data_IF_425217182496
#
_entry.id   IF_425217182496
#
_cell.length_a   1.000
_cell.length_b   1.000
_cell.length_c   1.000
_cell.angle_alpha   90.00
_cell.angle_beta   90.00
_cell.angle_gamma   90.00
#
_symmetry.space_group_name_H-M   'P 1'
#
loop_
_entity.id
_entity.type
_entity.pdbx_description
1 polymer ?
#
# COMPACT_ATOMS: atom_id res chain seq x y z
N UNK A 1 -10.74 -4.65 -10.98
CA UNK A 1 -10.42 -3.42 -10.89
C UNK A 1 -9.84 -2.51 -11.67
N UNK A 2 -9.89 -1.39 -12.87
CA UNK A 2 -9.40 -0.82 -13.65
C UNK A 2 -8.25 0.68 -13.27
N UNK A 3 -7.23 0.76 -13.78
CA UNK A 3 -6.72 1.65 -12.77
C UNK A 3 -6.18 3.25 -14.45
N UNK A 4 -5.81 4.53 -12.93
CA UNK A 4 -5.16 5.48 -14.06
C UNK A 4 -4.42 6.50 -13.14
N UNK A 5 -3.36 6.65 -13.39
CA UNK A 5 -2.23 7.54 -12.84
C UNK A 5 -1.94 8.33 -13.48
N UNK A 6 -2.41 9.75 -12.77
CA UNK A 6 -2.33 11.15 -12.93
C UNK A 6 -1.94 12.23 -12.28
N UNK A 7 -1.39 13.30 -13.48
CA UNK A 7 -0.57 14.46 -12.16
C UNK A 7 0.81 13.81 -12.48
N UNK A 8 1.47 15.55 -12.63
CA UNK A 8 3.12 14.98 -12.81
C UNK A 8 3.46 14.78 -11.35
N UNK A 9 4.31 15.60 -10.45
CA UNK A 9 4.79 15.92 -9.42
C UNK A 9 4.34 15.29 -8.02
N UNK A 10 2.50 15.89 -8.02
CA UNK A 10 1.61 14.93 -6.95
C UNK A 10 0.66 14.45 -7.61
N UNK A 11 1.21 13.03 -8.27
CA UNK A 11 0.36 12.34 -8.82
C UNK A 11 -1.01 11.51 -8.12
N UNK A 12 -1.89 11.02 -8.31
CA UNK A 12 -2.90 10.38 -7.76
C UNK A 12 -3.51 8.90 -8.76
N UNK A 13 -3.44 7.73 -8.07
CA UNK A 13 -4.35 7.04 -9.09
C UNK A 13 -5.66 7.12 -8.73
N UNK A 14 -6.55 6.90 -9.88
CA UNK A 14 -7.76 6.47 -10.24
C UNK A 14 -8.24 5.31 -10.30
N UNK A 15 -9.71 5.10 -9.22
CA UNK A 15 -9.34 3.57 -9.84
C UNK A 15 -10.75 3.20 -9.60
N UNK A 16 -11.11 2.42 -10.98
CA UNK A 16 -12.64 2.11 -11.33
C UNK A 16 -12.73 0.95 -11.35
N UNK A 17 -14.40 0.62 -10.23
CA UNK A 17 -14.07 -0.88 -9.92
C UNK A 17 -15.62 -1.08 -10.23
N UNK A 18 -15.89 -2.31 -10.41
CA UNK A 18 -16.69 -3.01 -10.25
C UNK A 18 -17.80 -3.41 -9.46
N UNK A 19 -19.34 -3.73 -9.19
CA UNK A 19 -19.88 -3.41 -8.13
C UNK A 19 -19.61 -4.72 -7.59
N UNK A 20 -19.35 -3.99 -6.03
CA UNK A 20 -18.89 -5.05 -4.88
C UNK A 20 -17.35 -5.06 -4.94
N UNK A 21 -16.65 -4.83 -5.79
CA UNK A 21 -15.11 -4.68 -5.39
C UNK A 21 -14.96 -3.47 -4.74
N UNK A 22 -13.53 -3.80 -4.23
CA UNK A 22 -13.11 -3.51 -2.81
C UNK A 22 -11.31 -2.93 -2.98
N UNK A 23 -11.16 -1.78 -2.36
CA UNK A 23 -10.01 -1.32 -2.25
C UNK A 23 -9.62 -1.60 -0.72
N UNK A 24 -8.19 -1.58 -0.48
CA UNK A 24 -7.82 -0.72 0.87
C UNK A 24 -7.05 0.12 1.03
N UNK A 25 -6.86 0.51 1.97
CA UNK A 25 -5.73 1.64 2.44
C UNK A 25 -5.31 1.91 3.80
N UNK A 26 -4.10 2.04 4.44
CA UNK A 26 -3.68 2.12 5.55
C UNK A 26 -3.99 3.33 6.05
N UNK A 27 -4.53 4.37 5.93
CA UNK A 27 -5.47 5.75 5.83
C UNK A 27 -4.22 6.87 5.45
N UNK A 28 -5.19 8.02 5.08
CA UNK A 28 -4.31 9.39 4.75
C UNK A 28 -4.52 9.28 3.05
N UNK A 29 -4.52 8.61 2.60
CA UNK A 29 -4.59 8.50 1.09
C UNK A 29 -5.31 8.52 0.51
N UNK A 30 -6.83 8.87 0.75
CA UNK A 30 -7.98 8.85 -0.32
C UNK A 30 -8.29 10.97 -0.30
N UNK A 31 -8.47 10.48 -1.62
CA UNK A 31 -8.35 11.45 -1.68
C UNK A 31 -10.23 12.17 -2.70
N UNK A 32 -10.82 11.47 -3.05
CA UNK A 32 -12.44 11.38 -3.26
C UNK A 32 -12.67 9.98 -4.34
N UNK A 33 -14.14 10.04 -4.41
CA UNK A 33 -14.60 8.74 -4.53
C UNK A 33 -15.94 9.12 -5.11
N UNK A 34 -17.09 8.60 -5.55
CA UNK A 34 -18.36 8.61 -6.50
C UNK A 34 -19.01 8.04 -4.86
N UNK A 35 -20.53 8.41 -4.70
CA UNK A 35 -21.10 8.36 -3.59
C UNK A 35 -21.23 7.01 -3.24
N UNK A 36 -21.71 6.15 -4.11
CA UNK A 36 -21.92 4.67 -3.62
C UNK A 36 -20.40 4.36 -3.70
N UNK A 37 -19.55 4.92 -3.19
CA UNK A 37 -18.23 4.15 -2.13
C UNK A 37 -18.94 4.30 -1.00
N UNK A 38 -18.76 3.23 -0.41
CA UNK A 38 -19.03 2.87 1.31
C UNK A 38 -17.46 2.43 1.96
N UNK A 39 -16.82 3.11 2.80
CA UNK A 39 -16.06 3.13 3.63
C UNK A 39 -16.45 2.26 5.07
N UNK A 40 -15.40 1.27 5.21
CA UNK A 40 -15.35 0.70 6.92
C UNK A 40 -13.96 0.40 7.01
N UNK A 41 -13.70 1.42 8.73
CA UNK A 41 -12.83 1.29 8.91
C UNK A 41 -12.30 0.05 10.17
N UNK A 42 -11.68 -0.90 9.62
CA UNK A 42 -11.31 -2.34 10.49
C UNK A 42 -9.84 -2.45 11.40
N UNK A 43 -9.52 -3.15 12.24
CA UNK A 43 -8.45 -3.82 12.95
C UNK A 43 -8.38 -5.06 12.21
N UNK A 44 -9.18 -5.42 11.19
CA UNK A 44 -8.82 -6.57 10.35
C UNK A 44 -8.63 -7.63 11.81
N UNK A 45 -9.32 -7.86 12.71
CA UNK A 45 -9.41 -8.76 13.49
C UNK A 45 -9.92 -8.95 15.22
N UNK A 46 -10.46 -7.48 15.32
CA UNK A 46 -10.96 -7.12 16.77
C UNK A 46 -9.88 -6.98 17.78
N UNK A 47 -9.82 -6.39 18.63
CA UNK A 47 -8.84 -5.60 20.07
C UNK A 47 -7.56 -6.62 20.28
N UNK A 48 -7.63 -8.07 20.16
CA UNK A 48 -6.47 -8.81 20.46
C UNK A 48 -5.88 -8.96 18.82
N UNK A 49 -5.92 -8.70 17.80
CA UNK A 49 -5.45 -8.69 16.74
C UNK A 49 -4.88 -6.85 16.42
N UNK A 50 -5.67 -6.37 16.72
CA UNK A 50 -5.61 -4.67 16.93
C UNK A 50 -4.19 -4.71 17.74
N UNK A 51 -4.15 -4.98 19.15
CA UNK A 51 -3.07 -4.82 19.80
C UNK A 51 -1.74 -5.43 19.53
N UNK A 52 -1.83 -6.92 18.79
CA UNK A 52 -0.37 -7.60 18.24
C UNK A 52 0.09 -6.60 16.67
N UNK A 53 -0.92 -5.77 16.46
CA UNK A 53 -0.76 -5.22 15.30
C UNK A 53 0.67 -3.70 16.05
N UNK A 54 -0.32 -3.21 16.47
CA UNK A 54 0.15 -2.06 17.53
C UNK A 54 1.69 -2.32 18.13
N UNK A 55 2.18 -3.56 18.65
CA UNK A 55 3.42 -4.06 19.23
C UNK A 55 4.44 -4.53 17.74
N UNK A 56 3.75 -5.11 16.81
CA UNK A 56 4.24 -5.12 15.66
C UNK A 56 4.68 -3.96 15.44
N UNK A 57 4.15 -2.57 15.14
CA UNK A 57 4.50 -1.66 14.51
C UNK A 57 3.75 -1.33 13.32
N UNK A 58 2.56 -1.95 12.63
CA UNK A 58 2.03 -2.41 11.71
C UNK A 58 0.82 -0.91 11.90
N UNK A 59 -0.43 -0.21 11.07
CA UNK A 59 -1.49 0.48 11.21
C UNK A 59 -2.16 -0.11 11.72
N UNK A 60 -2.74 0.06 13.08
CA UNK A 60 -4.05 -0.27 14.07
C UNK A 60 -5.23 -0.19 13.01
N UNK A 61 -5.06 0.51 12.08
CA UNK A 61 -6.62 0.44 10.96
C UNK A 61 -6.46 0.39 10.21
N UNK A 62 -7.19 -0.46 8.78
CA UNK A 62 -7.38 -0.30 7.73
C UNK A 62 -8.50 0.02 7.38
N UNK A 63 -8.68 1.11 6.35
CA UNK A 63 -9.95 1.49 5.60
C UNK A 63 -10.37 0.89 4.39
N UNK A 64 -11.25 0.01 4.39
CA UNK A 64 -11.65 -0.87 3.30
C UNK A 64 -12.77 -0.20 2.68
N UNK A 65 -12.76 0.59 1.31
CA UNK A 65 -13.58 1.19 0.42
C UNK A 65 -14.53 0.12 -0.48
N UNK A 66 -16.19 0.05 -0.37
CA UNK A 66 -16.36 -0.71 -1.29
C UNK A 66 -17.45 -0.28 -2.36
N UNK A 67 -17.77 -0.66 -3.59
CA UNK A 67 -18.19 -0.16 -4.53
C UNK A 67 -19.65 -0.59 -4.38
N UNK A 68 -20.99 -0.06 -4.22
CA UNK A 68 -22.13 -0.62 -3.45
C UNK A 68 -23.12 -0.03 -4.77
N UNK A 69 -23.98 -1.12 -5.04
CA UNK A 69 -25.31 -1.13 -5.85
C UNK A 69 -24.47 -0.66 -6.88
N UNK A 70 -23.87 -0.84 -7.88
CA UNK A 70 -23.26 -0.48 -9.35
C UNK A 70 -21.51 -0.34 -8.93
N UNK A 71 -21.05 0.18 -10.17
CA UNK A 71 -19.96 0.54 -10.43
C UNK A 71 -19.36 1.66 -9.54
N UNK A 72 -18.55 2.09 -9.23
CA UNK A 72 -17.88 3.10 -8.23
C UNK A 72 -16.44 3.49 -8.36
N UNK A 73 -16.07 4.38 -8.42
CA UNK A 73 -14.36 5.66 -8.59
C UNK A 73 -13.80 5.56 -7.16
N UNK A 74 -12.36 5.72 -7.19
CA UNK A 74 -11.93 6.31 -6.04
C UNK A 74 -10.77 6.68 -6.58
N UNK A 75 -10.15 7.57 -5.51
CA UNK A 75 -9.38 8.20 -6.15
C UNK A 75 -8.26 7.99 -4.71
N UNK A 76 -6.87 7.83 -5.06
CA UNK A 76 -5.97 7.71 -4.18
C UNK A 76 -4.51 8.88 -4.17
N UNK A 77 -4.42 10.23 -3.79
CA UNK A 77 -3.11 10.84 -3.59
C UNK A 77 -1.87 10.60 -3.12
N UNK A 78 -0.90 11.12 -4.22
CA UNK A 78 0.17 11.39 -3.09
C UNK A 78 0.52 11.86 -1.79
N UNK A 79 0.83 11.47 -0.49
CA UNK A 79 1.29 12.49 0.58
C UNK A 79 2.42 13.32 0.24
N UNK A 80 3.19 13.41 -0.25
CA UNK A 80 4.50 13.63 -1.11
C UNK A 80 4.46 14.36 -2.62
N UNK A 81 5.34 14.88 -2.72
CA UNK A 81 5.71 15.64 -3.99
C UNK A 81 6.32 14.00 -4.59
N UNK A 82 6.25 13.32 -5.66
CA UNK A 82 6.97 11.84 -6.42
C UNK A 82 5.94 11.29 -7.32
N UNK A 83 6.36 10.12 -6.98
CA UNK A 83 5.95 9.20 -7.79
C UNK A 83 4.79 8.03 -7.71
N UNK A 84 3.91 7.35 -8.09
CA UNK A 84 2.87 6.17 -7.78
C UNK A 84 3.20 5.43 -8.78
N UNK A 85 3.68 3.88 -8.31
CA UNK A 85 3.75 3.42 -8.97
C UNK A 85 2.86 1.85 -8.67
N UNK A 86 2.85 1.51 -9.60
CA UNK A 86 1.49 0.24 -9.19
C UNK A 86 2.54 -1.55 -9.31
N UNK A 87 1.98 -1.86 -8.78
CA UNK A 87 3.18 -3.42 -8.54
C UNK A 87 2.02 -4.73 -8.51
N UNK A 88 2.19 -5.91 -9.02
CA UNK A 88 1.74 -7.13 -9.28
C UNK A 88 2.35 -7.98 -8.09
N UNK A 89 0.89 -8.42 -7.03
CA UNK A 89 1.61 -9.34 -6.14
C UNK A 89 0.81 -10.62 -6.66
N UNK A 90 1.65 -11.80 -6.82
CA UNK A 90 1.47 -13.29 -7.01
C UNK A 90 1.57 -14.20 -6.05
N UNK A 91 0.85 -15.33 -5.78
CA UNK A 91 1.23 -15.74 -5.20
C UNK A 91 2.83 -16.79 -4.93
N UNK A 92 3.61 -16.82 -4.20
CA UNK A 92 5.22 -16.79 -4.23
C UNK A 92 6.28 -16.08 -4.60
N UNK A 93 5.88 -14.80 -5.21
CA UNK A 93 6.10 -13.23 -5.77
C UNK A 93 6.34 -12.63 -4.55
N UNK A 94 6.24 -12.52 -3.36
CA UNK A 94 6.36 -11.56 -2.28
C UNK A 94 6.79 -10.39 -2.59
N UNK A 95 6.46 -8.95 -2.20
CA UNK A 95 7.46 -7.70 -2.14
C UNK A 95 7.90 -7.60 -0.79
N UNK A 96 8.58 -6.51 -0.83
CA UNK A 96 9.15 -6.04 0.50
C UNK A 96 9.34 -4.74 0.36
N UNK A 97 8.83 -3.47 0.85
CA UNK A 97 8.83 -2.39 0.69
C UNK A 97 8.87 -1.24 1.94
N UNK A 98 9.14 -0.22 2.06
CA UNK A 98 9.05 0.81 3.30
C UNK A 98 7.45 0.83 3.62
N UNK A 99 7.17 0.81 4.88
CA UNK A 99 5.48 0.93 5.22
C UNK A 99 5.18 1.94 4.68
N UNK A 100 5.65 2.88 4.98
CA UNK A 100 5.45 4.43 4.47
C UNK A 100 5.21 4.66 2.62
N UNK A 101 5.57 3.38 1.99
CA UNK A 101 5.30 3.22 0.34
C UNK A 101 4.14 2.77 0.27
N UNK A 102 3.41 1.96 1.12
CA UNK A 102 1.77 1.45 1.05
C UNK A 102 0.75 2.51 0.69
N UNK A 103 0.80 3.03 -0.40
CA UNK A 103 -0.63 4.04 -0.73
C UNK A 103 -1.95 3.21 -0.78
N UNK A 104 -2.63 2.19 -1.71
CA UNK A 104 -3.40 1.37 -1.56
C UNK A 104 -3.70 0.27 -2.44
N UNK A 105 -4.33 -0.63 -1.74
CA UNK A 105 -4.06 -2.27 -2.42
C UNK A 105 -5.41 -2.67 -3.01
N UNK A 106 -5.55 -3.33 -3.87
CA UNK A 106 -6.98 -4.74 -3.80
C UNK A 106 -6.74 -5.61 -2.77
N UNK A 107 -7.80 -6.28 -2.16
CA UNK A 107 -8.12 -6.82 -1.31
C UNK A 107 -7.35 -8.23 -0.99
N UNK A 108 -7.08 -9.07 -2.04
CA UNK A 108 -6.04 -10.24 -2.25
C UNK A 108 -4.73 -9.38 -1.79
N UNK A 109 -4.11 -7.92 -1.26
CA UNK A 109 -2.90 -8.05 -0.92
C UNK A 109 -3.09 -7.43 0.57
N UNK A 110 -2.25 -8.91 1.04
CA UNK A 110 -2.14 -9.38 2.41
C UNK A 110 -0.91 -8.55 3.13
N UNK A 111 -0.71 -7.87 3.52
CA UNK A 111 0.05 -6.99 4.65
C UNK A 111 0.60 -7.34 5.79
N UNK A 112 2.15 -7.73 5.82
CA UNK A 112 2.86 -7.92 7.54
C UNK A 112 4.10 -7.38 7.42
N UNK A 113 4.41 -7.05 8.74
CA UNK A 113 5.67 -6.69 9.17
C UNK A 113 6.63 -7.48 8.44
N UNK A 114 7.87 -7.44 7.98
CA UNK A 114 8.88 -7.40 7.66
C UNK A 114 10.17 -7.02 8.47
N UNK A 115 10.12 -7.97 9.50
CA UNK A 115 11.32 -7.70 10.71
C UNK A 115 13.16 -7.92 9.92
N UNK A 116 13.78 -6.73 9.75
CA UNK A 116 14.70 -7.56 9.15
C UNK A 116 15.75 -7.73 10.84
N UNK A 117 16.04 -9.26 10.68
CA UNK A 117 16.94 -10.09 11.76
C UNK A 117 18.25 -9.57 11.98
N UNK A 118 18.74 -7.92 11.16
CA UNK A 118 20.07 -7.49 11.70
C UNK A 118 19.97 -6.03 12.64
N UNK A 119 19.99 -6.54 13.45
CA UNK A 119 19.86 -5.70 14.56
C UNK A 119 21.03 -4.40 14.81
N UNK A 120 22.09 -4.46 13.55
CA UNK A 120 23.36 -3.44 13.31
C UNK A 120 22.86 -2.80 12.61
N UNK A 121 22.51 -2.59 11.53
CA UNK A 121 22.68 -1.43 10.39
C UNK A 121 21.57 -0.17 10.39
N UNK A 122 20.97 -0.08 11.60
CA UNK A 122 20.00 0.78 11.82
C UNK A 122 20.63 2.72 11.52
N UNK A 123 20.27 2.72 10.50
CA UNK A 123 20.49 4.63 10.42
C UNK A 123 20.66 5.13 8.85
N UNK A 124 19.43 4.52 7.74
CA UNK A 124 19.96 4.88 6.53
C UNK A 124 18.22 5.15 6.21
N UNK A 125 18.36 6.88 6.28
CA UNK A 125 16.82 7.16 5.77
C UNK A 125 16.48 7.95 6.46
N UNK A 126 16.03 8.11 7.61
CA UNK A 126 15.21 9.50 8.59
C UNK A 126 13.82 8.78 8.67
N UNK A 127 13.46 7.45 8.75
CA UNK A 127 11.96 7.30 8.61
C UNK A 127 11.51 6.09 9.67
N UNK A 128 13.00 5.32 10.26
CA UNK A 128 12.79 4.22 10.84
C UNK A 128 13.19 2.94 9.65
N UNK A 129 13.35 1.71 10.70
CA UNK A 129 13.03 0.54 9.87
C UNK A 129 11.99 -0.35 10.13
N UNK A 130 11.16 -0.21 9.89
CA UNK A 130 9.58 -1.07 9.33
C UNK A 130 10.03 -1.21 8.07
N UNK A 131 9.36 -2.30 7.76
CA UNK A 131 9.74 -3.27 6.12
C UNK A 131 8.77 -3.54 6.00
N UNK A 132 7.28 -3.44 5.28
CA UNK A 132 6.01 -4.05 5.04
C UNK A 132 6.78 -5.63 4.12
N UNK A 133 5.87 -6.67 4.01
CA UNK A 133 5.77 -7.56 3.46
C UNK A 133 4.74 -7.39 2.87
N UNK A 134 4.44 -7.65 1.18
CA UNK A 134 3.18 -7.56 0.41
C UNK A 134 2.92 -9.09 0.19
N UNK A 135 1.80 -9.50 0.27
CA UNK A 135 1.96 -11.30 -0.45
C UNK A 135 0.57 -11.53 -0.99
N UNK A 136 0.24 -12.51 -0.87
CA UNK A 136 -1.29 -12.96 -1.47
C UNK A 136 -1.43 -12.66 -3.47
N UNK A 137 -2.16 -11.84 -3.73
CA UNK A 137 -2.75 -12.46 -5.15
C UNK A 137 -3.47 -10.47 -5.07
N UNK A 138 -3.07 -9.65 -5.79
CA UNK A 138 -3.60 -8.73 -6.22
C UNK A 138 -2.46 -7.42 -6.66
N UNK A 139 -3.40 -6.27 -7.45
CA UNK A 139 -2.16 -4.98 -7.77
C UNK A 139 -2.27 -4.07 -6.09
N UNK A 140 -0.93 -3.71 -6.01
CA UNK A 140 -1.15 -2.75 -4.64
C UNK A 140 -0.54 -1.61 -5.73
N UNK A 141 -0.71 -0.01 -5.16
CA UNK A 141 0.03 1.52 -5.44
C UNK A 141 1.28 1.62 -4.55
N UNK A 142 2.16 1.70 -4.68
CA UNK A 142 2.99 2.54 -3.85
C UNK A 142 3.27 3.88 -4.29
N UNK A 143 3.47 4.77 -3.49
CA UNK A 143 4.01 6.10 -3.34
C UNK A 143 5.48 6.59 -2.80
N UNK A 144 6.22 7.23 -3.75
CA UNK A 144 7.63 7.21 -3.58
C UNK A 144 7.86 9.06 -3.68
N UNK A 145 8.73 9.14 -2.95
CA UNK A 145 9.42 10.91 -2.85
C UNK A 145 10.19 11.19 -3.73
N UNK A 146 9.60 11.90 -4.91
CA UNK A 146 10.52 12.30 -6.00
C UNK A 146 10.71 11.63 -6.94
N UNK A 147 11.65 11.18 -7.65
CA UNK A 147 11.59 10.49 -8.91
C UNK A 147 12.48 9.12 -8.58
N UNK A 148 11.56 7.96 -8.69
CA UNK A 148 11.69 6.28 -9.38
C UNK A 148 13.13 6.07 -10.10
N UNK A 149 14.01 5.10 -9.34
CA UNK A 149 15.39 4.70 -10.32
C UNK A 149 14.79 3.44 -10.23
N UNK A 150 15.12 2.52 -11.08
CA UNK A 150 14.81 0.99 -10.95
C UNK A 150 16.25 0.62 -11.01
N UNK A 151 16.51 -0.23 -10.14
CA UNK A 151 17.85 -1.18 -10.75
C UNK A 151 17.37 -2.82 -10.14
N UNK A 152 18.31 -3.67 -11.37
CA UNK A 152 18.24 -5.06 -11.36
C UNK A 152 19.23 -5.82 -10.85
N UNK A 153 19.49 -6.07 -9.38
CA UNK A 153 20.88 -6.50 -9.03
C UNK A 153 20.58 -8.41 -9.46
N UNK A 154 21.91 -8.11 -10.34
CA UNK A 154 22.62 -9.99 -10.72
C UNK A 154 22.98 -10.43 -9.47
N UNK A 155 22.85 -12.17 -9.40
CA UNK A 155 23.71 -13.10 -8.61
C UNK A 155 25.02 -12.20 -7.86
N UNK A 156 25.28 -11.86 -6.62
CA UNK A 156 26.51 -11.15 -6.22
C UNK A 156 26.40 -9.49 -6.43
N UNK A 157 26.10 -9.02 -6.95
CA UNK A 157 25.56 -7.74 -7.19
C UNK A 157 25.34 -6.93 -5.83
N UNK A 158 25.74 -5.57 -5.32
CA UNK A 158 25.37 -5.14 -4.18
C UNK A 158 25.17 -3.65 -4.37
N UNK A 159 24.19 -2.57 -3.73
CA UNK A 159 24.17 -1.62 -3.56
C UNK A 159 23.78 -1.39 -2.21
N UNK A 160 24.83 -0.15 -2.00
CA UNK A 160 24.52 1.01 -1.05
C UNK A 160 24.71 1.99 -0.75
#
# INVERSE_FOLDING_TARGET
>A
MKYEIKGDSLPVVICQLEAGEQMLTEGGGMSWMSPNMQMETTSNGGVGKALGRMFAGEKLFQNIYTAQGGPGMIAFASSFPGSIKPFQITPGNDMICQKSAFLAGEMGVQLSVAVNKKIGSGFFGGEGFIMQRLSGQGIFFAEFDGHVIEYELKPGQQIV
#
